data_IF_601150348665
#
_entry.id   IF_601150348665
#
_cell.length_a   1.000
_cell.length_b   1.000
_cell.length_c   1.000
_cell.angle_alpha   90.00
_cell.angle_beta   90.00
_cell.angle_gamma   90.00
#
_symmetry.space_group_name_H-M   'P 1'
#
loop_
_entity.id
_entity.type
_entity.pdbx_description
1 polymer ?
#
# COMPACT_ATOMS: atom_id res chain seq x y z
N UNK A 1 46.06 -4.02 -43.92
CA UNK A 1 44.66 -4.31 -44.47
C UNK A 1 44.41 -5.60 -45.02
N UNK A 2 44.37 -6.63 -44.23
CA UNK A 2 44.74 -8.24 -44.71
C UNK A 2 43.81 -9.06 -44.68
N UNK A 3 43.62 -9.90 -46.17
CA UNK A 3 43.37 -11.33 -46.44
C UNK A 3 41.53 -11.78 -46.30
N UNK A 4 41.45 -12.72 -47.17
CA UNK A 4 40.04 -12.91 -47.71
C UNK A 4 39.58 -13.76 -47.23
N UNK A 5 38.99 -15.70 -48.04
CA UNK A 5 37.68 -16.15 -47.76
C UNK A 5 38.71 -17.46 -47.27
N UNK A 6 37.59 -18.49 -47.37
CA UNK A 6 36.55 -18.92 -47.52
C UNK A 6 36.09 -19.62 -46.24
N UNK A 7 34.92 -20.88 -46.69
CA UNK A 7 33.94 -21.26 -47.39
C UNK A 7 32.77 -21.95 -46.81
N UNK A 8 32.23 -23.07 -46.86
CA UNK A 8 30.84 -23.54 -46.97
C UNK A 8 30.88 -24.25 -45.82
N UNK A 9 29.81 -24.68 -44.44
CA UNK A 9 29.48 -26.13 -44.10
C UNK A 9 27.71 -26.48 -43.83
N UNK A 10 27.53 -27.34 -44.58
CA UNK A 10 26.72 -28.22 -44.42
C UNK A 10 26.30 -29.14 -43.30
N UNK A 11 25.13 -28.62 -42.13
CA UNK A 11 24.75 -30.06 -41.79
C UNK A 11 23.22 -29.99 -41.71
N UNK A 12 22.65 -31.38 -42.71
CA UNK A 12 21.70 -32.27 -42.68
C UNK A 12 22.02 -33.00 -41.09
N UNK A 13 20.36 -32.75 -40.55
CA UNK A 13 20.48 -33.78 -39.59
C UNK A 13 18.90 -33.39 -38.66
N UNK A 14 17.22 -33.81 -40.12
CA UNK A 14 17.14 -35.32 -39.60
C UNK A 14 16.20 -34.88 -38.19
N UNK A 15 15.03 -35.31 -38.71
CA UNK A 15 13.32 -36.18 -37.83
C UNK A 15 13.90 -36.13 -36.30
N UNK A 16 12.84 -34.98 -35.70
CA UNK A 16 12.43 -35.25 -34.46
C UNK A 16 10.86 -35.27 -34.85
N UNK A 17 10.68 -36.56 -35.70
CA UNK A 17 9.06 -37.34 -36.04
C UNK A 17 8.91 -37.45 -34.23
N UNK A 18 7.79 -36.78 -33.44
CA UNK A 18 7.47 -36.47 -32.67
C UNK A 18 5.77 -35.28 -32.18
N UNK A 19 4.84 -35.87 -31.80
CA UNK A 19 3.09 -35.48 -32.03
C UNK A 19 3.16 -34.25 -31.35
N UNK A 20 1.97 -33.14 -31.75
CA UNK A 20 1.16 -32.16 -30.86
C UNK A 20 2.19 -30.77 -31.23
N UNK A 21 1.61 -29.83 -31.64
CA UNK A 21 0.06 -29.92 -31.41
C UNK A 21 -0.69 -29.13 -33.02
N UNK A 22 -1.63 -29.88 -33.32
CA UNK A 22 -2.52 -29.82 -34.59
C UNK A 22 -3.23 -28.39 -33.90
N UNK A 23 -2.71 -27.40 -33.20
CA UNK A 23 -3.54 -26.35 -33.06
C UNK A 23 -3.96 -25.42 -34.48
N UNK A 24 -4.26 -26.13 -35.68
CA UNK A 24 -5.27 -25.54 -36.48
C UNK A 24 -6.42 -26.10 -35.73
N UNK A 25 -7.06 -25.08 -34.92
CA UNK A 25 -8.37 -25.30 -34.32
C UNK A 25 -9.08 -24.48 -35.60
N UNK A 26 -9.32 -24.83 -35.98
CA UNK A 26 -10.25 -24.70 -37.80
C UNK A 26 -11.41 -23.48 -37.50
N UNK A 27 -11.11 -22.56 -37.53
CA UNK A 27 -11.57 -21.52 -37.99
C UNK A 27 -12.77 -21.53 -38.72
N UNK A 28 -13.98 -21.85 -38.44
CA UNK A 28 -14.84 -21.95 -39.22
C UNK A 28 -14.83 -21.25 -40.25
N UNK A 29 -14.88 -21.98 -41.69
CA UNK A 29 -14.82 -21.04 -43.08
C UNK A 29 -15.92 -20.55 -43.45
N UNK A 30 -16.54 -18.95 -42.39
CA UNK A 30 -17.35 -18.83 -42.35
C UNK A 30 -17.58 -17.95 -41.28
N UNK A 31 -16.69 -17.80 -40.34
CA UNK A 31 -16.57 -16.62 -39.26
C UNK A 31 -14.97 -15.76 -38.47
N UNK A 32 -15.95 -14.84 -38.56
CA UNK A 32 -14.78 -13.87 -38.39
C UNK A 32 -13.35 -13.93 -36.73
N UNK A 33 -12.39 -14.46 -37.05
CA UNK A 33 -12.04 -14.79 -35.92
C UNK A 33 -11.48 -13.40 -34.40
N UNK A 34 -11.96 -12.76 -35.02
CA UNK A 34 -11.68 -11.62 -34.52
C UNK A 34 -13.05 -11.20 -33.38
N UNK A 35 -14.39 -11.47 -33.67
CA UNK A 35 -15.83 -10.61 -33.23
C UNK A 35 -16.62 -11.96 -33.53
N UNK A 36 -16.28 -13.36 -33.97
CA UNK A 36 -16.81 -14.25 -33.88
C UNK A 36 -18.14 -14.54 -34.75
N UNK A 37 -18.35 -12.94 -35.62
CA UNK A 37 -19.48 -12.75 -36.57
C UNK A 37 -19.73 -13.61 -37.64
N UNK A 38 -20.56 -13.71 -38.08
CA UNK A 38 -20.45 -14.62 -39.59
C UNK A 38 -19.70 -13.78 -40.79
N UNK A 39 -18.64 -14.36 -41.58
CA UNK A 39 -18.83 -13.52 -43.01
C UNK A 39 -19.50 -14.13 -44.11
N UNK A 40 -20.44 -12.68 -44.38
CA UNK A 40 -20.53 -13.14 -46.04
C UNK A 40 -20.09 -14.11 -47.01
N UNK A 41 -20.88 -14.70 -47.92
CA UNK A 41 -20.14 -15.81 -48.49
C UNK A 41 -19.66 -14.70 -49.66
N UNK A 42 -18.48 -15.44 -50.25
CA UNK A 42 -18.31 -14.53 -51.87
C UNK A 42 -19.44 -14.40 -52.83
N UNK A 43 -19.70 -13.26 -53.17
CA UNK A 43 -20.38 -13.56 -54.23
C UNK A 43 -20.40 -13.84 -55.69
N UNK A 44 -19.52 -14.74 -55.81
CA UNK A 44 -18.65 -15.33 -56.87
C UNK A 44 -17.47 -16.00 -56.75
N UNK A 45 -16.41 -16.13 -57.81
CA UNK A 45 -15.21 -17.05 -57.96
C UNK A 45 -14.32 -16.23 -57.58
N UNK A 46 -13.78 -16.43 -56.10
CA UNK A 46 -12.73 -15.86 -55.42
C UNK A 46 -12.25 -16.64 -54.62
N UNK A 47 -11.03 -16.15 -54.01
CA UNK A 47 -10.31 -16.66 -52.36
C UNK A 47 -11.82 -16.58 -51.79
N UNK A 48 -11.78 -17.28 -50.93
CA UNK A 48 -12.73 -16.99 -49.17
C UNK A 48 -12.24 -15.25 -48.76
N UNK A 49 -13.05 -15.13 -48.11
CA UNK A 49 -12.73 -14.16 -46.86
C UNK A 49 -12.60 -14.47 -45.97
N UNK A 50 -11.45 -14.03 -44.79
CA UNK A 50 -11.08 -14.47 -43.62
C UNK A 50 -11.68 -13.61 -42.30
N UNK A 51 -11.84 -12.28 -43.30
CA UNK A 51 -12.82 -11.56 -41.95
C UNK A 51 -14.33 -11.09 -42.44
N UNK A 52 -14.76 -10.53 -41.80
CA UNK A 52 -15.96 -10.05 -41.85
C UNK A 52 -15.85 -8.30 -41.98
N UNK A 53 -14.67 -8.15 -42.10
CA UNK A 53 -14.54 -6.45 -42.15
C UNK A 53 -13.31 -6.18 -41.98
N UNK A 54 -12.75 -4.93 -43.02
CA UNK A 54 -11.52 -4.88 -42.73
C UNK A 54 -10.92 -4.15 -41.67
N UNK A 55 -12.36 -3.41 -40.53
CA UNK A 55 -12.22 -3.03 -38.83
C UNK A 55 -11.73 -4.24 -38.64
N UNK A 56 -12.13 -5.10 -38.65
CA UNK A 56 -11.84 -6.39 -37.32
C UNK A 56 -10.55 -7.02 -38.13
N UNK A 57 -10.11 -7.27 -38.92
CA UNK A 57 -8.51 -7.17 -39.76
C UNK A 57 -7.65 -6.38 -38.84
N UNK A 58 -8.10 -4.93 -38.78
CA UNK A 58 -7.18 -3.91 -38.72
C UNK A 58 -6.94 -3.90 -37.01
N UNK A 59 -8.14 -4.36 -36.44
CA UNK A 59 -8.02 -4.23 -34.60
C UNK A 59 -7.61 -5.70 -34.40
N UNK A 60 -7.90 -6.52 -34.88
CA UNK A 60 -6.97 -7.76 -34.82
C UNK A 60 -4.90 -7.61 -35.03
N UNK A 61 -4.87 -7.19 -36.10
CA UNK A 61 -3.54 -6.56 -36.23
C UNK A 61 -3.23 -5.99 -35.19
N UNK A 62 -4.01 -4.67 -34.74
CA UNK A 62 -3.56 -3.65 -33.80
C UNK A 62 -3.83 -4.48 -32.20
N UNK A 63 -4.35 -5.32 -31.92
CA UNK A 63 -4.26 -6.39 -30.86
C UNK A 63 -2.73 -6.77 -30.54
N UNK A 64 -2.57 -7.82 -31.76
CA UNK A 64 -0.87 -8.65 -31.62
C UNK A 64 -0.09 -7.68 -31.87
N UNK A 65 -0.22 -6.43 -32.40
CA UNK A 65 0.91 -4.94 -32.05
C UNK A 65 1.62 -4.66 -30.79
N UNK A 66 0.22 -4.74 -30.56
CA UNK A 66 0.02 -3.71 -28.45
C UNK A 66 0.49 -4.97 -27.65
N UNK A 67 0.20 -6.00 -28.03
CA UNK A 67 0.62 -7.58 -26.99
C UNK A 67 2.01 -7.54 -27.34
N UNK A 68 2.65 -7.17 -28.64
CA UNK A 68 4.22 -7.30 -28.69
C UNK A 68 4.57 -6.54 -28.05
N UNK A 69 4.25 -5.33 -27.96
CA UNK A 69 4.71 -3.99 -26.91
C UNK A 69 4.08 -4.24 -25.63
N UNK A 70 3.91 -5.00 -25.00
CA UNK A 70 3.56 -5.28 -23.69
C UNK A 70 1.79 -3.79 -23.28
N UNK A 71 1.62 -3.56 -24.26
CA UNK A 71 0.78 -2.77 -24.01
C UNK A 71 -0.83 -3.03 -24.02
N UNK A 72 -1.24 -2.97 -23.00
CA UNK A 72 -2.66 -3.51 -22.28
C UNK A 72 -3.65 -2.92 -23.38
N UNK A 73 -4.17 -3.21 -24.07
CA UNK A 73 -5.80 -2.65 -25.13
C UNK A 73 -6.44 -2.39 -24.28
N UNK A 74 -7.22 -0.71 -24.60
CA UNK A 74 -8.12 -0.39 -23.23
C UNK A 74 -9.12 -0.30 -24.09
N UNK A 75 -10.85 -0.89 -23.52
CA UNK A 75 -11.82 -0.69 -24.36
C UNK A 75 -12.20 0.28 -23.03
N UNK A 76 -12.38 1.59 -24.16
CA UNK A 76 -13.67 2.36 -23.33
C UNK A 76 -15.31 2.17 -23.29
N UNK A 77 -16.21 1.40 -22.46
CA UNK A 77 -17.24 0.88 -22.53
C UNK A 77 -17.98 2.51 -21.94
N UNK A 78 -19.37 3.18 -22.77
CA UNK A 78 -19.82 4.45 -22.00
C UNK A 78 -20.85 3.04 -21.09
N UNK A 79 -20.49 2.90 -19.81
CA UNK A 79 -21.95 2.42 -19.10
C UNK A 79 -22.89 3.48 -18.73
N UNK A 80 -23.90 3.78 -18.80
CA UNK A 80 -25.34 4.53 -18.47
C UNK A 80 -25.59 4.04 -17.10
N UNK A 81 -25.65 3.80 -16.04
CA UNK A 81 -25.78 3.29 -15.56
C UNK A 81 -27.17 4.15 -14.27
N UNK A 82 -28.41 4.06 -14.56
CA UNK A 82 -28.98 4.95 -14.19
C UNK A 82 -29.41 4.05 -12.44
N UNK A 83 -28.74 5.02 -11.96
CA UNK A 83 -28.38 4.96 -10.47
C UNK A 83 -30.03 6.15 -9.55
N UNK A 84 -30.88 4.93 -9.06
CA UNK A 84 -31.92 5.31 -8.45
C UNK A 84 -31.81 6.83 -7.19
N UNK A 85 -32.00 7.71 -7.06
CA UNK A 85 -31.94 8.78 -6.34
C UNK A 85 -32.59 8.38 -5.10
N UNK A 86 -31.63 8.07 -3.90
CA UNK A 86 -32.30 7.85 -2.63
C UNK A 86 -33.41 8.78 -2.64
N UNK A 87 -34.63 8.58 -2.23
CA UNK A 87 -35.77 9.43 -1.36
C UNK A 87 -35.02 10.30 -0.35
N UNK A 88 -35.33 11.72 -0.72
CA UNK A 88 -35.00 12.60 0.42
C UNK A 88 -35.23 12.66 1.72
N UNK A 89 -34.80 11.75 2.41
CA UNK A 89 -34.88 11.45 3.89
C UNK A 89 -35.18 12.49 4.22
N UNK A 90 -36.26 12.82 5.03
CA UNK A 90 -36.43 14.22 5.83
C UNK A 90 -35.91 13.89 7.72
N UNK A 91 -34.70 14.84 7.46
CA UNK A 91 -33.46 14.81 8.77
C UNK A 91 -34.51 15.77 9.28
N UNK A 92 -35.43 15.36 10.13
CA UNK A 92 -36.03 15.43 10.96
C UNK A 92 -34.78 15.80 12.49
N UNK A 93 -34.21 17.37 12.04
CA UNK A 93 -33.16 17.83 13.15
C UNK A 93 -33.94 17.68 14.69
N UNK A 94 -33.44 16.91 15.54
CA UNK A 94 -33.55 16.64 17.00
C UNK A 94 -32.47 17.71 17.24
N UNK A 95 -33.30 19.23 17.27
CA UNK A 95 -32.38 19.90 18.42
C UNK A 95 -31.77 19.78 19.61
N UNK A 96 -30.50 19.00 19.56
CA UNK A 96 -29.87 18.60 20.57
C UNK A 96 -29.39 20.26 21.55
N UNK A 97 -29.86 20.21 22.73
CA UNK A 97 -29.74 21.39 23.36
C UNK A 97 -28.33 21.95 23.25
N UNK A 98 -28.66 22.80 22.75
CA UNK A 98 -26.66 23.98 22.38
C UNK A 98 -27.17 24.05 24.26
N UNK A 99 -26.98 23.77 24.72
CA UNK A 99 -26.02 24.00 26.45
C UNK A 99 -24.58 25.04 25.37
N UNK A 100 -25.45 26.20 25.76
CA UNK A 100 -24.68 27.04 25.54
C UNK A 100 -23.17 27.40 25.65
N UNK A 101 -22.25 27.46 25.14
CA UNK A 101 -20.94 27.17 25.92
C UNK A 101 -20.72 27.66 26.99
N UNK A 102 -20.66 27.47 28.35
CA UNK A 102 -20.76 28.25 29.86
C UNK A 102 -19.35 28.94 29.35
N UNK A 103 -19.22 30.09 29.24
CA UNK A 103 -18.23 30.90 28.74
C UNK A 103 -17.33 30.85 30.51
N UNK A 104 -16.04 29.69 30.24
CA UNK A 104 -14.86 29.50 30.49
C UNK A 104 -14.17 30.94 31.00
N UNK A 105 -14.15 31.92 31.49
CA UNK A 105 -13.04 31.94 31.82
C UNK A 105 -11.52 31.51 31.63
N UNK A 106 -10.46 32.26 30.48
CA UNK A 106 -9.34 31.81 30.73
C UNK A 106 -8.34 31.17 31.66
N UNK A 107 -8.73 32.19 32.69
CA UNK A 107 -8.20 32.21 33.87
C UNK A 107 -8.68 31.21 34.82
N UNK A 108 -9.84 31.21 35.35
CA UNK A 108 -10.68 29.66 36.26
C UNK A 108 -9.99 28.33 34.99
N UNK A 109 -9.88 28.89 33.94
CA UNK A 109 -9.74 27.62 32.96
C UNK A 109 -8.07 26.94 33.74
N UNK A 110 -7.62 27.98 33.71
CA UNK A 110 -6.07 27.92 34.65
C UNK A 110 -5.80 27.06 35.50
N UNK A 111 -6.50 27.90 36.60
CA UNK A 111 -7.07 27.95 38.15
C UNK A 111 -7.32 26.39 38.00
N UNK A 112 -8.42 26.28 37.47
CA UNK A 112 -9.02 24.64 37.42
C UNK A 112 -7.73 23.43 37.38
N UNK A 113 -7.16 23.79 35.79
CA UNK A 113 -5.76 23.07 35.34
C UNK A 113 -4.98 22.97 36.80
N UNK A 114 -4.52 23.65 37.26
CA UNK A 114 -3.75 23.98 38.37
C UNK A 114 -3.75 23.02 39.54
N UNK A 115 -5.42 23.35 39.80
CA UNK A 115 -5.43 22.44 41.32
C UNK A 115 -5.71 21.08 40.95
N UNK A 116 -5.69 20.24 39.80
CA UNK A 116 -6.23 19.09 39.30
C UNK A 116 -5.32 18.44 38.86
N UNK A 117 -4.32 17.44 39.20
CA UNK A 117 -3.00 16.95 39.08
C UNK A 117 -3.31 15.72 37.47
N UNK A 118 -5.02 15.78 37.45
CA UNK A 118 -5.19 14.84 36.70
C UNK A 118 -5.81 15.64 35.13
N UNK A 119 -6.07 16.69 35.45
CA UNK A 119 -6.30 17.75 34.60
C UNK A 119 -4.77 18.65 33.93
N UNK A 120 -3.39 18.58 34.42
CA UNK A 120 -2.38 18.94 34.13
C UNK A 120 -1.74 17.29 33.25
N UNK A 121 -1.94 16.40 34.01
CA UNK A 121 -1.86 15.29 33.44
C UNK A 121 -2.41 14.48 31.66
N UNK A 122 -3.91 15.68 31.58
CA UNK A 122 -4.16 15.49 30.42
C UNK A 122 -3.98 16.28 29.62
N UNK A 123 -3.63 17.82 30.21
CA UNK A 123 -2.79 19.07 29.00
C UNK A 123 -1.57 18.65 28.20
N UNK A 124 -0.71 17.81 29.88
CA UNK A 124 0.64 17.09 28.75
C UNK A 124 0.97 16.32 27.91
N UNK A 125 -0.36 15.38 28.15
CA UNK A 125 -0.65 14.36 27.49
C UNK A 125 -1.05 15.10 25.86
N UNK A 126 -2.09 15.94 26.24
CA UNK A 126 -2.64 16.62 24.66
C UNK A 126 -1.06 17.01 23.63
N UNK A 127 -0.96 18.06 24.80
CA UNK A 127 0.60 18.88 24.07
C UNK A 127 1.48 17.86 23.53
N UNK A 128 2.22 16.83 24.02
CA UNK A 128 3.18 16.25 24.02
C UNK A 128 2.09 15.08 22.59
N UNK A 129 1.22 14.32 22.60
CA UNK A 129 0.65 14.00 21.19
C UNK A 129 0.37 14.76 20.03
N UNK A 130 0.57 16.30 20.21
CA UNK A 130 0.94 17.45 19.14
C UNK A 130 1.56 17.84 18.48
N UNK A 131 2.92 17.32 19.48
CA UNK A 131 4.26 17.80 19.34
C UNK A 131 4.57 16.19 18.23
N UNK A 132 4.46 16.60 16.96
CA UNK A 132 4.22 15.09 16.03
C UNK A 132 6.07 15.08 15.69
N UNK A 133 6.39 14.04 15.42
CA UNK A 133 7.55 13.19 15.48
C UNK A 133 8.86 14.50 14.87
N UNK A 134 8.50 15.26 14.04
CA UNK A 134 9.34 16.34 13.21
C UNK A 134 9.77 17.48 13.99
N UNK A 135 9.21 17.58 15.19
CA UNK A 135 9.50 18.47 16.48
C UNK A 135 10.37 17.72 17.66
N UNK A 136 10.54 17.09 17.48
CA UNK A 136 11.88 16.11 18.47
C UNK A 136 13.31 16.59 17.94
N UNK A 137 13.32 16.57 16.98
CA UNK A 137 14.66 17.35 16.25
C UNK A 137 15.05 18.89 15.66
N UNK A 138 13.96 19.22 16.51
CA UNK A 138 13.58 20.85 16.59
C UNK A 138 13.90 21.44 18.22
N UNK A 139 14.41 22.56 18.69
CA UNK A 139 14.31 22.68 19.45
C UNK A 139 12.81 23.58 20.08
N UNK A 140 12.69 23.33 20.97
CA UNK A 140 11.18 23.73 21.73
C UNK A 140 11.46 25.23 21.43
N UNK A 141 10.44 26.09 21.01
CA UNK A 141 9.91 27.02 21.16
C UNK A 141 11.10 27.98 22.55
N UNK A 142 11.66 28.70 22.89
CA UNK A 142 12.31 29.05 23.77
C UNK A 142 11.59 28.95 25.32
N UNK A 143 10.51 29.58 25.20
CA UNK A 143 9.85 29.73 26.25
C UNK A 143 8.97 28.43 27.21
N UNK A 144 9.28 27.30 25.87
CA UNK A 144 8.99 25.92 26.53
C UNK A 144 10.34 25.00 26.87
N UNK A 145 11.18 25.55 26.32
CA UNK A 145 12.45 25.23 26.46
C UNK A 145 13.12 25.61 27.84
N UNK A 146 13.06 26.65 28.35
CA UNK A 146 12.87 27.02 29.80
C UNK A 146 11.96 26.66 30.55
N UNK A 147 10.84 26.31 30.85
CA UNK A 147 10.16 25.66 31.30
C UNK A 147 10.36 23.89 31.88
N UNK A 148 10.71 23.82 30.34
CA UNK A 148 11.43 21.76 30.42
C UNK A 148 12.64 22.05 31.13
N UNK A 149 13.46 22.91 31.09
CA UNK A 149 14.73 22.98 32.30
C UNK A 149 14.43 22.89 33.72
N UNK A 150 13.26 24.20 34.09
CA UNK A 150 13.09 24.09 35.12
C UNK A 150 12.40 23.07 35.89
N UNK A 151 11.33 22.17 34.86
CA UNK A 151 10.66 20.76 35.31
C UNK A 151 11.56 20.38 35.95
N UNK A 152 12.35 19.76 34.77
CA UNK A 152 13.16 18.54 35.06
C UNK A 152 13.69 18.07 36.00
N UNK A 153 14.44 18.86 37.35
CA UNK A 153 14.97 18.59 38.67
C UNK A 153 13.63 18.62 39.10
N UNK A 154 12.89 18.80 38.97
CA UNK A 154 11.38 18.33 40.15
C UNK A 154 10.56 17.16 39.53
N UNK A 155 10.75 16.91 38.35
CA UNK A 155 10.24 15.68 37.67
C UNK A 155 11.30 14.45 38.42
N UNK A 156 12.87 14.77 38.41
CA UNK A 156 14.13 13.83 38.69
C UNK A 156 13.72 13.65 40.19
N UNK A 157 13.06 14.34 40.90
CA UNK A 157 13.20 14.31 42.56
C UNK A 157 11.54 13.57 42.57
N UNK A 158 10.65 13.60 41.82
CA UNK A 158 9.40 13.07 42.00
C UNK A 158 9.70 11.56 41.28
N UNK A 159 10.79 11.72 40.81
CA UNK A 159 10.61 10.40 40.35
C UNK A 159 11.41 9.70 41.34
N UNK A 160 12.57 10.09 41.89
CA UNK A 160 13.42 9.69 42.84
C UNK A 160 12.13 9.12 44.55
N UNK A 161 11.34 9.83 44.46
CA UNK A 161 10.37 9.69 45.87
C UNK A 161 9.75 8.69 45.22
N UNK A 162 8.73 8.24 44.16
CA UNK A 162 7.54 7.78 43.80
C UNK A 162 7.49 6.32 43.72
N UNK A 163 9.52 6.40 42.56
CA UNK A 163 9.57 4.87 42.28
C UNK A 163 10.49 3.98 43.28
N UNK A 164 9.58 3.34 43.72
CA UNK A 164 10.71 2.19 45.23
C UNK A 164 11.55 2.10 44.20
N UNK A 165 12.70 1.91 45.01
CA UNK A 165 14.10 1.03 44.57
C UNK A 165 13.45 -0.12 43.92
N UNK A 166 14.21 -0.53 42.50
CA UNK A 166 14.07 -1.72 42.26
C UNK A 166 14.85 -2.61 42.75
N UNK A 167 14.56 -3.88 43.40
CA UNK A 167 14.83 -4.48 44.31
C UNK A 167 16.54 -4.93 43.79
N UNK A 168 17.37 -4.62 44.41
CA UNK A 168 18.57 -4.81 44.16
C UNK A 168 18.80 -6.62 43.66
N UNK A 169 19.34 -6.59 41.84
CA UNK A 169 19.42 -8.38 41.90
C UNK A 169 20.68 -8.62 42.46
N UNK A 170 20.65 -10.04 43.64
CA UNK A 170 21.54 -10.10 44.40
C UNK A 170 22.73 -10.18 43.62
N UNK A 171 24.10 -9.62 43.85
CA UNK A 171 24.94 -9.29 42.68
C UNK A 171 25.55 -11.07 42.66
N UNK A 172 25.36 -11.15 41.68
CA UNK A 172 25.25 -12.57 41.31
C UNK A 172 26.81 -12.86 41.83
N UNK A 173 27.23 -14.29 42.65
CA UNK A 173 27.81 -14.50 43.05
C UNK A 173 29.36 -15.00 41.52
N UNK A 174 30.30 -14.60 41.81
CA UNK A 174 31.34 -15.58 39.89
C UNK A 174 30.95 -16.81 39.76
N UNK A 175 30.72 -17.92 41.41
CA UNK A 175 30.15 -18.97 40.75
C UNK A 175 28.61 -19.44 40.47
N UNK A 176 28.11 -18.52 40.58
CA UNK A 176 26.44 -18.17 39.82
C UNK A 176 26.75 -17.80 38.90
N UNK A 177 27.29 -16.86 38.24
CA UNK A 177 27.34 -16.32 36.73
C UNK A 177 28.08 -17.74 35.90
N UNK A 178 28.88 -17.80 36.26
CA UNK A 178 29.48 -19.35 35.99
C UNK A 178 28.79 -20.61 35.76
N UNK A 179 27.50 -20.56 36.45
CA UNK A 179 26.49 -21.17 36.27
C UNK A 179 25.56 -21.20 35.07
N UNK A 180 25.01 -20.21 35.10
CA UNK A 180 24.50 -19.52 34.13
C UNK A 180 24.95 -19.60 32.91
N UNK A 181 26.25 -19.18 32.64
CA UNK A 181 26.88 -19.26 31.44
C UNK A 181 26.88 -20.59 30.90
N UNK A 182 27.13 -21.55 31.82
CA UNK A 182 26.89 -23.16 31.25
C UNK A 182 25.60 -23.75 30.41
N UNK A 183 24.52 -23.00 31.43
CA UNK A 183 23.18 -23.32 31.10
C UNK A 183 22.80 -22.78 30.08
N UNK A 184 23.04 -21.77 29.45
CA UNK A 184 23.10 -20.82 28.47
C UNK A 184 23.62 -21.60 27.13
N UNK A 185 24.82 -22.10 27.61
CA UNK A 185 24.95 -22.77 26.35
C UNK A 185 24.90 -24.65 25.84
N UNK A 186 23.91 -24.69 27.31
CA UNK A 186 23.04 -26.21 26.88
C UNK A 186 21.81 -25.92 26.68
N UNK A 187 21.22 -25.14 26.80
CA UNK A 187 19.62 -24.94 26.24
C UNK A 187 20.31 -24.42 24.47
N UNK A 188 20.97 -24.82 23.73
CA UNK A 188 21.39 -24.02 22.46
C UNK A 188 21.36 -24.83 21.55
N UNK A 189 21.52 -26.06 22.42
CA UNK A 189 21.71 -27.50 20.75
C UNK A 189 20.23 -28.34 21.23
#
# INVERSE_FOLDING_TARGET
MSSPPPPHEITENADADGPDARIGEAADPGTCPWCQAPIAPPAGRGRPRVWCSDQCRRDAHNARKAARTGAVGVRVIRQTRTVEVPTKTEYRYVERPRTAPGYVDPADALLAVTHSPELVARVMRTLTANLGPRSVDRQLPDPMHEAALDLAPLLADYVRRTTAPLPEEPALSRQQRRALQRNAGKNRH
#
